data_IF_614887953574
#
_entry.id   IF_614887953574
#
_cell.length_a   1.000
_cell.length_b   1.000
_cell.length_c   1.000
_cell.angle_alpha   90.00
_cell.angle_beta   90.00
_cell.angle_gamma   90.00
#
_symmetry.space_group_name_H-M   'P 1'
#
loop_
_entity.id
_entity.type
_entity.pdbx_description
1 polymer ?
#
# COMPACT_ATOMS: atom_id res chain seq x y z
N UNK A 1 -34.94 42.90 -56.31
CA UNK A 1 -33.81 43.12 -56.20
C UNK A 1 -32.90 43.12 -55.24
N UNK A 2 -31.75 41.89 -55.95
CA UNK A 2 -30.58 41.81 -54.87
C UNK A 2 -30.70 41.23 -53.28
N UNK A 3 -30.90 39.80 -53.50
CA UNK A 3 -29.43 39.01 -53.17
C UNK A 3 -28.57 39.18 -52.05
N UNK A 4 -27.96 38.29 -50.81
CA UNK A 4 -27.44 36.83 -51.13
C UNK A 4 -27.06 36.11 -49.68
N UNK A 5 -27.60 35.44 -49.81
CA UNK A 5 -26.82 34.26 -49.06
C UNK A 5 -25.59 33.88 -49.34
N UNK A 6 -24.78 33.08 -48.66
CA UNK A 6 -23.78 32.22 -48.97
C UNK A 6 -23.76 30.81 -48.51
N UNK A 7 -24.04 29.94 -49.30
CA UNK A 7 -24.34 28.46 -48.65
C UNK A 7 -22.63 28.00 -49.29
N UNK A 8 -21.30 26.67 -49.29
CA UNK A 8 -20.95 26.20 -49.98
C UNK A 8 -19.97 24.97 -49.36
N UNK A 9 -20.76 23.61 -49.91
CA UNK A 9 -20.13 22.56 -49.57
C UNK A 9 -19.14 21.99 -50.90
N UNK A 10 -18.09 21.06 -50.55
CA UNK A 10 -17.42 20.45 -51.15
C UNK A 10 -16.39 20.02 -52.03
N UNK A 11 -15.51 19.08 -51.63
CA UNK A 11 -14.49 18.39 -51.80
C UNK A 11 -13.80 18.73 -53.13
N UNK A 12 -12.26 18.57 -53.75
CA UNK A 12 -11.84 17.63 -54.24
C UNK A 12 -10.59 17.32 -54.20
N UNK A 13 -9.77 16.28 -53.94
CA UNK A 13 -8.95 15.82 -54.75
C UNK A 13 -7.01 16.49 -55.07
N UNK A 14 -6.48 15.73 -54.40
CA UNK A 14 -5.21 15.77 -55.50
C UNK A 14 -3.78 14.62 -54.44
N UNK A 15 -3.47 13.31 -55.35
CA UNK A 15 -2.39 12.48 -54.58
C UNK A 15 -1.18 13.39 -55.65
N UNK A 16 0.25 13.32 -55.04
CA UNK A 16 0.82 12.92 -56.01
C UNK A 16 1.89 11.72 -55.54
N UNK A 17 2.56 10.71 -56.11
CA UNK A 17 3.62 9.76 -56.36
C UNK A 17 4.51 10.06 -56.31
N UNK A 18 5.35 8.71 -55.87
CA UNK A 18 7.00 8.11 -56.28
C UNK A 18 8.11 8.32 -55.47
N UNK A 19 8.15 7.21 -54.54
CA UNK A 19 9.93 6.87 -54.74
C UNK A 19 10.28 5.96 -54.66
N UNK A 20 10.72 4.96 -55.34
CA UNK A 20 11.10 3.06 -55.93
C UNK A 20 12.67 3.37 -55.25
N UNK A 21 12.89 2.14 -54.53
CA UNK A 21 13.72 1.57 -53.89
C UNK A 21 14.01 -0.03 -53.41
N UNK A 22 14.31 -0.51 -54.28
CA UNK A 22 14.16 -1.97 -53.55
C UNK A 22 16.03 -2.32 -53.47
N UNK A 23 15.81 -2.88 -51.84
CA UNK A 23 16.47 -4.23 -52.32
C UNK A 23 16.09 -5.93 -50.87
N UNK A 24 16.35 -6.75 -51.68
CA UNK A 24 16.00 -7.46 -50.44
C UNK A 24 16.91 -8.27 -49.87
N UNK A 25 16.79 -9.04 -48.82
CA UNK A 25 17.21 -10.44 -48.12
C UNK A 25 17.52 -10.52 -46.99
N UNK A 26 16.98 -11.44 -46.12
CA UNK A 26 17.42 -11.85 -44.42
C UNK A 26 15.74 -12.21 -43.70
N UNK A 27 15.14 -13.30 -44.63
CA UNK A 27 14.46 -14.27 -43.72
C UNK A 27 14.78 -14.77 -42.52
N UNK A 28 14.59 -14.73 -41.61
CA UNK A 28 15.08 -16.00 -40.40
C UNK A 28 13.77 -16.07 -39.81
N UNK A 29 12.95 -16.67 -40.14
CA UNK A 29 11.37 -17.08 -39.11
C UNK A 29 11.65 -18.25 -37.81
N UNK A 30 12.25 -17.29 -36.71
CA UNK A 30 11.89 -18.72 -35.99
C UNK A 30 10.78 -18.06 -35.60
N UNK A 31 9.84 -19.52 -35.48
CA UNK A 31 8.63 -19.80 -35.60
C UNK A 31 8.45 -20.85 -33.89
N UNK A 32 7.96 -20.75 -32.56
CA UNK A 32 7.53 -21.32 -31.65
C UNK A 32 8.02 -21.41 -30.43
N UNK A 33 8.13 -22.40 -29.54
CA UNK A 33 8.16 -21.88 -28.58
C UNK A 33 9.11 -21.48 -27.35
N UNK A 34 9.74 -20.76 -27.91
CA UNK A 34 11.42 -20.14 -27.36
C UNK A 34 11.22 -18.87 -26.61
N UNK A 35 10.16 -17.89 -27.31
CA UNK A 35 10.29 -16.56 -26.37
C UNK A 35 9.11 -16.82 -25.41
N UNK A 36 7.95 -18.05 -25.40
CA UNK A 36 7.22 -18.23 -24.04
C UNK A 36 8.39 -18.91 -23.05
N UNK A 37 9.42 -19.54 -23.38
CA UNK A 37 10.03 -20.22 -22.24
C UNK A 37 11.12 -19.43 -21.96
N UNK A 38 11.79 -18.05 -22.80
CA UNK A 38 12.58 -17.23 -21.74
C UNK A 38 11.22 -16.11 -21.02
N UNK A 39 10.18 -15.57 -21.29
CA UNK A 39 9.35 -14.76 -20.52
C UNK A 39 9.41 -16.16 -19.05
N UNK A 40 8.78 -17.21 -19.38
CA UNK A 40 8.93 -18.27 -18.22
C UNK A 40 9.68 -18.24 -17.46
N UNK A 41 10.98 -18.18 -17.80
CA UNK A 41 12.16 -18.43 -17.03
C UNK A 41 12.92 -16.95 -16.18
N UNK A 42 12.56 -15.99 -17.28
CA UNK A 42 12.71 -14.26 -16.43
C UNK A 42 11.77 -14.42 -15.28
N UNK A 43 10.26 -15.15 -15.19
CA UNK A 43 9.46 -14.66 -14.06
C UNK A 43 9.54 -15.67 -13.22
N UNK A 44 9.97 -17.11 -13.39
CA UNK A 44 10.80 -17.91 -12.49
C UNK A 44 11.91 -17.49 -11.82
N UNK A 45 12.71 -16.65 -12.32
CA UNK A 45 14.26 -15.96 -11.55
C UNK A 45 13.53 -15.25 -10.56
N UNK A 46 13.18 -14.00 -10.78
CA UNK A 46 12.46 -13.25 -10.64
C UNK A 46 11.46 -13.80 -9.12
N UNK A 47 10.76 -14.61 -9.23
CA UNK A 47 9.96 -15.61 -8.29
C UNK A 47 10.70 -15.65 -7.14
N UNK A 48 11.75 -16.83 -7.69
CA UNK A 48 12.92 -17.13 -6.95
C UNK A 48 13.37 -16.30 -6.26
N UNK A 49 13.89 -15.46 -6.46
CA UNK A 49 15.24 -14.45 -5.94
C UNK A 49 14.25 -13.30 -5.15
N UNK A 50 13.20 -12.95 -4.95
CA UNK A 50 12.12 -12.25 -4.60
C UNK A 50 11.88 -13.41 -3.12
N UNK A 51 11.12 -14.66 -3.35
CA UNK A 51 11.69 -15.68 -2.45
C UNK A 51 12.44 -16.00 -1.45
N UNK A 52 13.73 -15.86 -2.05
CA UNK A 52 14.98 -16.26 -1.33
C UNK A 52 15.42 -14.77 -0.52
N UNK A 53 15.22 -13.86 -1.17
CA UNK A 53 15.54 -12.38 0.00
C UNK A 53 14.46 -12.75 1.15
N UNK A 54 12.90 -12.68 0.83
CA UNK A 54 12.15 -12.69 1.89
C UNK A 54 12.41 -13.80 2.49
N UNK A 55 13.05 -15.10 2.38
CA UNK A 55 13.07 -15.76 3.49
C UNK A 55 14.64 -15.65 4.47
N UNK A 56 15.39 -14.80 3.46
CA UNK A 56 16.51 -14.49 4.08
C UNK A 56 16.64 -12.85 5.33
N UNK A 57 15.52 -12.45 4.68
CA UNK A 57 15.05 -11.77 5.96
C UNK A 57 14.21 -12.31 7.21
N UNK A 58 13.57 -13.04 6.93
CA UNK A 58 12.59 -14.03 7.99
C UNK A 58 13.65 -14.73 9.14
N UNK A 59 14.60 -15.25 7.95
CA UNK A 59 15.71 -15.64 8.79
C UNK A 59 16.68 -14.94 9.78
N UNK A 60 16.62 -13.66 9.27
CA UNK A 60 17.14 -12.63 10.07
C UNK A 60 16.25 -12.28 11.21
N UNK A 61 15.43 -11.86 10.81
CA UNK A 61 14.15 -11.78 12.06
C UNK A 61 13.71 -13.22 13.15
N UNK A 62 14.09 -14.23 12.75
CA UNK A 62 14.06 -15.16 13.71
C UNK A 62 15.21 -15.62 14.07
N UNK A 63 16.49 -15.22 13.62
CA UNK A 63 18.03 -15.75 14.32
C UNK A 63 17.93 -14.57 15.30
N UNK A 64 17.25 -13.41 15.60
CA UNK A 64 17.42 -12.81 15.94
C UNK A 64 16.53 -12.66 17.51
N UNK A 65 15.19 -13.14 17.30
CA UNK A 65 14.43 -13.90 18.72
C UNK A 65 15.10 -14.93 19.29
N UNK A 66 15.54 -15.57 18.32
CA UNK A 66 16.72 -16.63 19.14
C UNK A 66 18.14 -16.33 20.08
N UNK A 67 18.74 -15.32 19.44
CA UNK A 67 19.85 -14.56 20.23
C UNK A 67 19.47 -14.02 21.33
N UNK A 68 18.15 -12.97 21.18
CA UNK A 68 17.82 -12.27 22.27
C UNK A 68 17.50 -13.20 23.56
N UNK A 69 16.65 -14.44 23.38
CA UNK A 69 16.38 -15.52 23.91
C UNK A 69 18.07 -15.94 24.92
N UNK A 70 18.79 -16.17 24.23
CA UNK A 70 20.22 -16.77 24.67
C UNK A 70 20.74 -15.35 26.13
N UNK A 71 20.97 -14.01 24.96
CA UNK A 71 21.30 -13.01 25.81
C UNK A 71 20.66 -12.98 27.24
N UNK A 72 19.39 -13.13 27.22
CA UNK A 72 18.11 -13.34 28.62
C UNK A 72 18.65 -14.40 29.54
N UNK A 73 19.30 -15.14 28.95
CA UNK A 73 19.71 -16.54 29.58
C UNK A 73 20.81 -16.34 30.38
N UNK A 74 22.27 -15.47 29.67
CA UNK A 74 23.15 -15.37 29.92
C UNK A 74 23.42 -14.50 30.96
N UNK A 75 22.65 -13.13 31.48
CA UNK A 75 22.55 -12.41 32.21
C UNK A 75 22.10 -12.59 33.80
N UNK A 76 21.66 -13.64 33.82
CA UNK A 76 21.27 -14.69 35.20
C UNK A 76 22.25 -14.63 35.84
N UNK A 77 23.84 -14.82 35.16
CA UNK A 77 24.84 -16.03 35.51
C UNK A 77 26.21 -15.09 35.35
N UNK A 78 26.86 -15.55 36.82
CA UNK A 78 28.00 -15.16 36.90
C UNK A 78 28.68 -13.26 37.30
N UNK A 79 28.26 -12.81 38.48
CA UNK A 79 29.10 -11.86 39.15
C UNK A 79 30.13 -12.42 40.36
N UNK A 80 31.20 -12.81 39.67
CA UNK A 80 32.24 -13.01 40.64
C UNK A 80 33.69 -13.46 39.35
N UNK A 81 35.01 -12.83 39.49
CA UNK A 81 35.78 -13.04 39.91
C UNK A 81 37.39 -12.07 39.33
N UNK A 82 37.68 -11.10 40.74
CA UNK A 82 38.98 -10.23 40.21
C UNK A 82 39.80 -10.61 40.98
N UNK A 83 41.22 -10.90 41.28
CA UNK A 83 42.42 -10.65 41.97
C UNK A 83 43.80 -10.27 41.11
N UNK A 84 44.28 -9.70 41.39
CA UNK A 84 45.25 -8.98 40.77
C UNK A 84 46.59 -9.05 41.59
N UNK A 85 48.02 -9.13 40.80
CA UNK A 85 49.28 -8.69 41.41
C UNK A 85 51.01 -8.89 40.02
N UNK A 86 52.24 -8.55 40.78
CA UNK A 86 52.27 -7.42 39.41
C UNK A 86 53.97 -8.13 39.10
N UNK A 87 54.80 -7.10 37.98
CA UNK A 87 56.35 -7.07 38.22
C UNK A 87 56.74 -7.60 37.55
N UNK A 88 58.32 -7.55 37.11
CA UNK A 88 58.89 -6.00 36.38
C UNK A 88 59.35 -6.28 35.51
N UNK A 89 59.90 -5.14 34.70
CA UNK A 89 60.96 -4.13 34.10
C UNK A 89 62.17 -5.12 33.08
N UNK A 90 62.05 -4.85 31.49
CA UNK A 90 63.46 -3.85 31.03
C UNK A 90 63.18 -3.39 29.57
N UNK A 91 64.10 -2.64 29.34
CA UNK A 91 63.62 -1.73 28.39
C UNK A 91 64.68 -2.38 26.68
N UNK A 92 63.86 -1.94 25.58
CA UNK A 92 64.73 -2.13 24.56
C UNK A 92 63.70 -1.55 23.11
N UNK A 93 63.81 -0.44 22.24
CA UNK A 93 63.72 -0.35 21.19
C UNK A 93 62.44 -0.37 20.65
N UNK A 94 62.44 1.41 20.29
CA UNK A 94 61.10 1.26 20.06
C UNK A 94 61.00 1.27 18.37
N UNK A 95 60.35 0.32 17.90
CA UNK A 95 59.68 0.13 16.65
C UNK A 95 58.55 1.09 16.84
N UNK A 96 58.01 1.85 15.77
CA UNK A 96 56.58 2.46 15.65
C UNK A 96 55.87 0.98 15.91
N UNK A 97 55.32 0.72 17.03
CA UNK A 97 54.67 -0.30 17.05
C UNK A 97 53.16 0.50 16.38
N UNK A 98 52.77 0.09 15.97
CA UNK A 98 51.14 0.60 15.34
C UNK A 98 50.06 0.32 16.49
N UNK A 99 49.58 1.13 16.49
CA UNK A 99 48.74 0.99 18.24
C UNK A 99 47.80 -0.49 17.76
N UNK A 100 47.82 -0.96 18.85
CA UNK A 100 46.87 -2.33 18.65
C UNK A 100 45.37 -1.56 18.14
N UNK A 101 45.32 -2.02 16.73
CA UNK A 101 43.54 -1.83 16.04
C UNK A 101 42.59 -2.57 17.36
N UNK A 102 42.25 -1.45 18.49
CA UNK A 102 41.39 -2.31 19.55
C UNK A 102 39.75 -2.30 18.25
N UNK A 103 39.81 -3.24 18.10
CA UNK A 103 38.61 -3.75 17.41
C UNK A 103 37.28 -2.84 17.91
N UNK A 104 37.05 -1.68 16.73
CA UNK A 104 35.73 -1.08 17.08
C UNK A 104 34.50 -1.61 17.21
N UNK A 105 33.94 -1.48 18.03
CA UNK A 105 32.52 -1.85 18.68
C UNK A 105 31.60 -1.45 17.99
N UNK A 106 31.02 -2.11 16.70
CA UNK A 106 29.69 -1.64 15.30
C UNK A 106 28.64 -1.84 16.54
N UNK A 107 28.07 -0.29 16.81
CA UNK A 107 26.96 0.04 17.54
C UNK A 107 25.80 0.82 16.87
N UNK A 108 25.01 0.10 16.10
CA UNK A 108 24.08 0.70 15.12
C UNK A 108 22.17 0.73 15.90
N UNK A 109 21.67 1.83 15.79
CA UNK A 109 20.44 1.89 16.74
C UNK A 109 19.02 2.22 15.09
N UNK A 110 18.50 1.34 15.70
CA UNK A 110 16.86 1.72 14.58
C UNK A 110 15.63 1.95 15.85
N UNK A 111 14.94 2.73 15.53
CA UNK A 111 13.40 3.48 15.96
C UNK A 111 12.25 3.02 14.98
N UNK A 112 11.28 2.64 14.89
CA UNK A 112 10.28 2.80 14.19
C UNK A 112 8.98 3.84 14.76
N UNK A 113 8.62 4.88 13.64
CA UNK A 113 7.48 5.97 14.32
C UNK A 113 7.08 5.59 13.33
N UNK A 114 5.34 4.93 13.88
CA UNK A 114 4.69 5.09 13.04
C UNK A 114 3.42 6.47 13.43
N UNK A 115 2.61 6.89 12.40
CA UNK A 115 1.58 8.13 12.29
C UNK A 115 0.18 8.22 11.59
N UNK A 116 -0.41 8.30 11.76
CA UNK A 116 -1.59 8.30 11.11
C UNK A 116 -1.62 9.95 9.98
N UNK A 117 -2.23 9.24 8.78
CA UNK A 117 -1.82 10.37 7.74
C UNK A 117 -2.44 11.78 8.02
N UNK A 118 -3.53 11.49 8.42
CA UNK A 118 -4.59 12.35 8.46
C UNK A 118 -4.29 13.79 9.92
N UNK A 119 -3.85 12.76 10.70
CA UNK A 119 -4.23 13.51 12.25
C UNK A 119 -2.54 13.37 12.83
N UNK A 120 -1.53 12.83 12.23
CA UNK A 120 -0.29 12.95 12.73
C UNK A 120 -0.21 12.34 14.36
N UNK A 121 -1.12 11.71 14.69
CA UNK A 121 -1.42 10.96 15.83
C UNK A 121 -0.53 9.84 16.08
N UNK A 122 -0.17 9.30 16.87
CA UNK A 122 0.30 7.76 16.62
C UNK A 122 -0.51 6.99 16.56
N UNK A 123 0.31 5.82 15.97
CA UNK A 123 -0.81 4.34 15.65
C UNK A 123 -1.28 3.42 16.61
N UNK A 124 -0.73 3.75 17.56
CA UNK A 124 -1.45 2.92 18.83
C UNK A 124 -2.74 3.82 18.85
N UNK A 125 -3.25 4.90 18.94
CA UNK A 125 -4.40 5.60 19.42
C UNK A 125 -5.41 5.55 18.02
N UNK A 126 -5.08 4.67 17.07
CA UNK A 126 -6.57 4.08 16.02
C UNK A 126 -7.49 3.29 16.93
N UNK A 127 -8.64 4.32 16.74
CA UNK A 127 -9.45 3.38 17.24
C UNK A 127 -10.90 3.40 15.66
N UNK A 128 -11.44 2.10 15.89
CA UNK A 128 -12.35 1.61 14.76
C UNK A 128 -13.41 2.85 15.17
N UNK A 129 -13.91 3.33 13.76
CA UNK A 129 -14.71 4.43 13.77
C UNK A 129 -16.38 4.00 14.16
N UNK A 130 -16.85 5.03 14.93
CA UNK A 130 -18.09 4.86 15.87
C UNK A 130 -18.78 4.12 15.09
N UNK A 131 -19.39 2.55 15.10
CA UNK A 131 -20.74 1.99 14.61
C UNK A 131 -20.20 1.73 13.13
N UNK A 132 -19.59 2.28 12.04
CA UNK A 132 -19.12 2.05 10.91
C UNK A 132 -20.89 2.13 10.02
N UNK A 133 -21.74 2.77 11.14
CA UNK A 133 -23.05 3.42 10.44
C UNK A 133 -22.62 4.74 9.46
N UNK A 134 -23.17 4.75 8.23
CA UNK A 134 -22.42 5.93 7.23
C UNK A 134 -23.74 6.36 7.21
N UNK A 135 -24.52 7.25 9.01
CA UNK A 135 -25.54 7.95 9.28
C UNK A 135 -25.06 8.85 10.06
N UNK A 136 -24.44 10.34 9.46
CA UNK A 136 -23.42 11.25 10.04
C UNK A 136 -23.88 11.37 11.75
N UNK A 137 -23.03 11.27 12.67
CA UNK A 137 -23.36 11.40 14.24
C UNK A 137 -24.05 12.43 14.63
N UNK A 138 -24.26 13.83 13.69
CA UNK A 138 -25.03 14.88 13.83
C UNK A 138 -26.49 14.89 12.94
N UNK A 139 -26.66 13.92 12.54
CA UNK A 139 -28.22 13.55 11.59
C UNK A 139 -27.75 14.62 10.54
N UNK A 140 -27.13 15.08 10.04
CA UNK A 140 -26.29 15.43 8.60
C UNK A 140 -26.57 15.00 7.89
N UNK A 141 -26.56 15.07 6.18
CA UNK A 141 -27.12 14.52 5.02
C UNK A 141 -25.58 14.12 4.85
N UNK A 142 -25.91 13.02 4.18
CA UNK A 142 -24.20 12.29 3.23
C UNK A 142 -23.88 13.48 1.96
N UNK A 143 -22.41 13.33 2.13
CA UNK A 143 -22.48 14.53 0.99
C UNK A 143 -21.21 14.24 -0.04
N UNK A 144 -20.40 12.66 0.87
CA UNK A 144 -19.27 12.12 -0.01
C UNK A 144 -19.76 10.49 0.25
N UNK A 145 -19.38 9.35 -0.50
CA UNK A 145 -19.31 8.29 -0.69
C UNK A 145 -18.51 7.71 -0.91
N UNK A 146 -17.57 6.72 -0.52
CA UNK A 146 -16.51 5.76 -1.29
C UNK A 146 -16.38 4.64 -1.41
N UNK A 147 -16.35 4.12 -2.73
CA UNK A 147 -16.56 2.30 -3.49
C UNK A 147 -14.83 2.00 -3.53
N UNK A 148 -15.01 0.89 -3.16
CA UNK A 148 -13.76 -0.26 -3.71
C UNK A 148 -14.76 -1.18 -4.55
N UNK A 149 -13.81 -0.99 -5.57
CA UNK A 149 -14.10 -1.88 -6.87
C UNK A 149 -13.55 -3.43 -6.49
N UNK A 150 -14.55 -4.52 -6.87
CA UNK A 150 -14.80 -5.84 -6.83
C UNK A 150 -14.98 -6.31 -8.02
N UNK A 151 -14.28 -6.95 -8.64
CA UNK A 151 -15.11 -8.15 -9.74
C UNK A 151 -15.72 -8.94 -9.59
N UNK A 152 -16.79 -8.79 -8.54
CA UNK A 152 -17.92 -9.78 -8.21
C UNK A 152 -19.22 -9.41 -8.64
N UNK A 153 -20.29 -10.37 -8.80
CA UNK A 153 -21.33 -10.48 -9.55
C UNK A 153 -22.68 -10.06 -8.46
N UNK A 154 -23.24 -9.32 -8.54
CA UNK A 154 -24.54 -9.20 -7.92
C UNK A 154 -24.61 -10.14 -6.43
N UNK A 155 -25.06 -11.63 -6.81
CA UNK A 155 -24.78 -12.56 -5.85
C UNK A 155 -24.51 -12.86 -4.70
N UNK A 156 -23.20 -12.21 -5.14
CA UNK A 156 -21.75 -11.82 -4.24
C UNK A 156 -21.96 -10.33 -2.90
N UNK A 157 -23.21 -9.49 -3.23
CA UNK A 157 -23.31 -8.39 -2.65
C UNK A 157 -23.83 -8.84 -1.35
N UNK A 158 -23.02 -8.33 -0.35
CA UNK A 158 -23.88 -8.23 1.41
C UNK A 158 -24.18 -7.20 1.75
N UNK A 159 -25.00 -6.79 2.19
CA UNK A 159 -25.96 -5.93 2.72
C UNK A 159 -27.89 -5.82 3.32
N UNK A 160 -27.53 -4.83 4.26
CA UNK A 160 -29.18 -4.87 5.51
C UNK A 160 -30.14 -3.95 4.45
N UNK A 161 -29.91 -3.56 3.45
CA UNK A 161 -30.98 -2.43 2.64
C UNK A 161 -31.94 -3.12 2.14
N UNK A 162 -32.24 -4.29 2.27
CA UNK A 162 -33.56 -5.27 1.65
C UNK A 162 -34.07 -4.77 0.18
N UNK A 163 -35.19 -4.53 0.25
CA UNK A 163 -35.10 -4.14 -0.87
C UNK A 163 -35.47 -2.60 -1.90
N UNK A 164 -34.75 -2.08 -0.93
CA UNK A 164 -33.94 -0.42 -1.34
C UNK A 164 -32.67 -0.56 -2.18
N UNK A 165 -32.32 -1.63 -2.05
CA UNK A 165 -30.71 -1.52 -2.53
C UNK A 165 -31.38 -3.10 -3.51
N UNK A 166 -30.74 -2.43 -4.98
CA UNK A 166 -31.08 -3.33 -5.89
C UNK A 166 -29.94 -3.66 -6.85
N UNK A 167 -28.90 -5.25 -7.15
CA UNK A 167 -27.88 -4.96 -7.94
C UNK A 167 -28.73 -5.80 -8.94
N UNK A 168 -28.44 -5.95 -10.25
CA UNK A 168 -28.44 -5.94 -11.54
C UNK A 168 -27.66 -6.35 -12.19
N UNK A 169 -27.09 -7.64 -12.54
CA UNK A 169 -25.85 -7.91 -13.33
C UNK A 169 -26.41 -7.78 -14.69
N UNK A 170 -25.62 -7.20 -16.03
CA UNK A 170 -26.05 -6.91 -17.19
C UNK A 170 -24.83 -7.50 -17.78
N UNK A 171 -25.20 -8.87 -18.59
CA UNK A 171 -24.17 -9.45 -19.39
C UNK A 171 -23.41 -10.77 -18.72
N UNK A 172 -21.97 -10.41 -18.93
CA UNK A 172 -21.16 -11.26 -17.82
C UNK A 172 -21.44 -10.53 -16.50
N UNK A 173 -22.32 -10.04 -16.15
CA UNK A 173 -22.28 -8.98 -14.59
C UNK A 173 -20.80 -8.65 -14.20
N UNK A 174 -19.96 -9.17 -14.70
CA UNK A 174 -18.12 -8.46 -14.41
C UNK A 174 -17.36 -8.26 -15.09
N UNK A 175 -16.66 -7.81 -15.45
CA UNK A 175 -15.68 -7.40 -16.07
C UNK A 175 -14.05 -8.54 -16.18
N UNK A 176 -13.58 -8.54 -17.67
CA UNK A 176 -13.11 -9.50 -17.42
C UNK A 176 -11.05 -9.77 -16.63
N UNK A 177 -10.85 -10.48 -16.08
CA UNK A 177 -9.66 -10.28 -15.13
C UNK A 177 -8.69 -9.11 -15.88
N UNK A 178 -7.69 -8.35 -15.24
CA UNK A 178 -7.54 -7.21 -15.89
C UNK A 178 -7.88 -6.15 -16.83
N UNK A 179 -9.56 -6.17 -17.08
CA UNK A 179 -9.78 -4.99 -17.71
C UNK A 179 -10.17 -3.86 -16.66
N UNK A 180 -10.13 -2.92 -17.17
CA UNK A 180 -10.61 -1.31 -16.57
C UNK A 180 -12.64 -1.16 -16.78
N UNK A 181 -12.95 -0.75 -15.61
CA UNK A 181 -14.24 -0.07 -15.65
C UNK A 181 -14.46 1.61 -15.81
N UNK A 182 -15.57 1.72 -16.26
CA UNK A 182 -16.06 2.78 -15.94
C UNK A 182 -17.15 3.39 -14.87
N UNK A 183 -17.25 3.94 -13.99
CA UNK A 183 -18.26 4.33 -13.31
C UNK A 183 -18.89 5.49 -13.40
N UNK A 184 -20.74 5.70 -13.72
CA UNK A 184 -21.32 7.23 -13.86
C UNK A 184 -22.42 6.51 -12.50
N UNK A 185 -22.78 7.82 -11.68
CA UNK A 185 -23.24 7.69 -10.66
C UNK A 185 -24.55 8.83 -10.80
N UNK A 186 -26.01 8.05 -10.37
CA UNK A 186 -27.10 9.35 -11.40
C UNK A 186 -28.07 9.01 -9.70
N UNK A 187 -28.50 10.63 -9.42
CA UNK A 187 -30.02 10.32 -8.59
C UNK A 187 -30.91 9.64 -9.29
N UNK A 188 -31.10 8.64 -8.51
CA UNK A 188 -32.48 7.47 -8.81
C UNK A 188 -34.09 8.59 -8.84
N UNK A 189 -34.07 9.97 -9.19
CA UNK A 189 -35.68 10.30 -9.19
C UNK A 189 -36.09 10.14 -10.98
N UNK A 190 -37.42 9.97 -10.51
CA UNK A 190 -38.49 9.38 -11.31
C UNK A 190 -38.28 11.09 -12.41
N UNK A 191 -38.16 11.89 -12.50
CA UNK A 191 -38.22 12.86 -13.00
C UNK A 191 -37.22 13.85 -13.72
N UNK A 192 -36.32 13.69 -13.41
CA UNK A 192 -34.73 13.99 -13.50
C UNK A 192 -33.29 13.34 -13.18
N UNK A 193 -33.05 12.74 -13.57
CA UNK A 193 -31.59 12.07 -12.89
C UNK A 193 -30.39 13.22 -12.97
N UNK A 194 -30.02 13.68 -11.85
CA UNK A 194 -28.76 14.56 -12.08
C UNK A 194 -27.88 13.29 -12.04
N UNK A 195 -26.81 13.47 -12.89
CA UNK A 195 -25.24 12.76 -12.48
C UNK A 195 -24.27 14.06 -12.05
N UNK A 196 -24.04 12.46 -10.97
CA UNK A 196 -23.33 12.89 -9.63
C UNK A 196 -21.47 12.81 -10.53
N UNK A 197 -20.48 13.54 -9.31
CA UNK A 197 -19.25 13.21 -10.08
C UNK A 197 -18.43 12.23 -9.05
N UNK A 198 -18.10 11.37 -10.30
CA UNK A 198 -17.09 10.03 -10.07
C UNK A 198 -15.77 10.35 -10.40
N UNK A 199 -14.98 10.59 -9.08
CA UNK A 199 -13.53 10.95 -9.01
C UNK A 199 -12.65 9.07 -9.01
N UNK A 200 -12.03 8.49 -9.73
CA UNK A 200 -11.86 8.62 -10.65
C UNK A 200 -13.50 7.81 -11.49
N UNK A 201 -13.50 8.66 -12.75
CA UNK A 201 -14.87 8.07 -13.38
C UNK A 201 -14.55 6.85 -14.21
N UNK A 202 -13.21 6.30 -14.74
CA UNK A 202 -12.63 5.41 -15.48
C UNK A 202 -11.54 4.96 -15.04
N UNK A 203 -10.94 3.80 -15.77
CA UNK A 203 -9.35 3.48 -15.83
C UNK A 203 -9.56 2.83 -14.16
N UNK A 204 -10.88 1.81 -13.82
CA UNK A 204 -10.48 1.28 -12.79
C UNK A 204 -10.80 0.17 -12.22
N UNK A 205 -9.73 -0.76 -11.55
CA UNK A 205 -8.98 -2.21 -11.57
C UNK A 205 -9.51 -2.46 -10.75
N UNK A 206 -9.74 -4.23 -10.26
CA UNK A 206 -10.43 -4.38 -8.81
C UNK A 206 -9.43 -3.98 -8.00
N UNK A 207 -9.96 -3.50 -6.29
CA UNK A 207 -9.05 -3.30 -5.45
C UNK A 207 -8.78 -1.64 -5.85
N UNK A 208 -8.99 -1.16 -6.69
CA UNK A 208 -9.17 0.80 -6.85
C UNK A 208 -10.16 1.17 -5.94
N UNK A 209 -10.13 2.25 -5.67
CA UNK A 209 -11.10 3.18 -4.88
C UNK A 209 -11.80 4.61 -5.96
N UNK A 210 -12.49 4.67 -5.29
CA UNK A 210 -13.38 5.92 -6.59
C UNK A 210 -14.84 6.68 -5.39
N UNK A 211 -14.72 7.85 -5.47
CA UNK A 211 -15.46 8.65 -4.62
C UNK A 211 -16.46 9.55 -5.49
N UNK A 212 -17.58 9.43 -4.70
CA UNK A 212 -18.88 9.98 -5.60
C UNK A 212 -19.57 10.89 -4.32
N UNK A 213 -19.64 12.17 -5.52
CA UNK A 213 -20.02 13.54 -4.88
C UNK A 213 -21.13 13.76 -5.51
N UNK A 214 -21.81 15.09 -5.43
CA UNK A 214 -22.92 16.13 -5.57
C UNK A 214 -21.75 17.11 -6.77
N UNK A 215 -22.10 17.86 -7.72
CA UNK A 215 -21.46 18.48 -8.45
C UNK A 215 -21.03 19.68 -7.68
N UNK A 216 -21.43 20.38 -6.86
CA UNK A 216 -21.08 21.73 -6.32
C UNK A 216 -20.84 21.43 -4.78
N UNK A 217 -20.79 20.57 -3.96
CA UNK A 217 -20.67 19.91 -3.10
C UNK A 217 -21.83 19.90 -2.04
N UNK A 218 -23.10 19.43 -2.40
CA UNK A 218 -23.87 19.35 -1.75
C UNK A 218 -24.29 18.15 -1.32
N UNK A 219 -25.62 18.16 -0.43
CA UNK A 219 -26.07 16.62 -0.15
C UNK A 219 -25.85 15.42 -1.32
N UNK A 220 -25.51 14.50 -1.20
CA UNK A 220 -26.00 13.14 -2.63
C UNK A 220 -27.30 13.48 -1.68
N UNK A 221 -28.04 12.38 -3.13
CA UNK A 221 -29.45 12.13 -3.10
C UNK A 221 -29.71 11.38 -2.06
N UNK A 222 -31.06 10.79 -1.72
CA UNK A 222 -31.48 10.04 -0.82
C UNK A 222 -31.49 8.63 -1.62
N UNK A 223 -31.44 8.11 -2.84
CA UNK A 223 -31.36 7.35 -3.16
C UNK A 223 -30.47 7.75 -4.64
N UNK A 224 -29.45 6.63 -5.19
CA UNK A 224 -28.00 6.77 -6.32
C UNK A 224 -28.30 5.39 -7.25
N UNK A 225 -28.22 5.52 -8.00
CA UNK A 225 -28.00 4.21 -9.10
C UNK A 225 -26.48 4.85 -9.60
N UNK A 226 -25.30 3.44 -9.43
CA UNK A 226 -24.29 3.78 -9.84
C UNK A 226 -24.26 2.13 -11.47
N UNK A 227 -23.89 2.83 -12.72
CA UNK A 227 -23.80 1.88 -13.72
C UNK A 227 -22.18 1.76 -13.72
N UNK A 228 -21.82 0.24 -13.75
CA UNK A 228 -20.54 -0.04 -14.27
C UNK A 228 -20.26 -0.49 -15.38
N UNK A 229 -19.68 0.02 -16.49
CA UNK A 229 -19.24 -0.80 -17.88
C UNK A 229 -18.03 -0.37 -17.91
N UNK A 230 -17.60 -1.41 -19.12
CA UNK A 230 -16.49 -2.32 -19.01
C UNK A 230 -16.11 -1.12 -20.44
N UNK A 231 -14.59 -0.37 -19.75
CA UNK A 231 -14.38 0.82 -20.55
C UNK A 231 -13.84 0.27 -21.92
N UNK A 232 -13.33 -0.68 -22.55
CA UNK A 232 -12.89 -1.24 -24.07
C UNK A 232 -14.41 -0.79 -24.66
N UNK A 233 -15.06 -1.63 -24.33
CA UNK A 233 -16.23 -2.08 -24.83
C UNK A 233 -17.81 -0.78 -25.02
N UNK A 234 -17.41 -0.57 -23.66
CA UNK A 234 -18.78 0.36 -23.25
C UNK A 234 -19.94 -0.36 -22.56
N UNK A 235 -19.89 -1.85 -23.26
CA UNK A 235 -20.80 -2.37 -22.29
C UNK A 235 -21.51 -2.52 -20.61
N UNK A 236 -22.71 -2.16 -20.64
CA UNK A 236 -23.43 -1.73 -19.07
C UNK A 236 -22.45 -3.65 -18.86
N UNK A 237 -22.12 -3.46 -17.52
CA UNK A 237 -22.32 -4.72 -16.59
C UNK A 237 -22.50 -5.05 -15.41
N UNK A 238 -23.45 -3.85 -14.96
CA UNK A 238 -23.80 -4.01 -13.46
C UNK A 238 -24.71 -2.33 -13.04
N UNK A 239 -25.38 -2.69 -12.85
CA UNK A 239 -26.52 -1.72 -12.22
C UNK A 239 -26.50 -1.71 -11.03
N UNK A 240 -26.21 -0.60 -9.75
CA UNK A 240 -26.50 -0.79 -8.54
C UNK A 240 -27.29 0.78 -8.43
N UNK A 241 -28.31 0.24 -7.40
CA UNK A 241 -29.14 0.98 -6.58
C UNK A 241 -29.15 0.92 -5.27
N UNK A 242 -28.95 2.39 -4.53
CA UNK A 242 -29.05 2.43 -2.87
C UNK A 242 -29.94 3.20 -2.50
N UNK A 243 -29.57 2.84 -1.35
CA UNK A 243 -31.04 3.85 -0.41
C UNK A 243 -29.93 4.70 1.08
N UNK A 244 -29.81 6.01 0.27
CA UNK A 244 -28.44 6.64 1.27
C UNK A 244 -29.14 7.68 2.15
N UNK A 245 -30.73 7.52 2.67
CA UNK A 245 -32.05 8.57 3.56
C UNK A 245 -31.23 8.74 4.46
N UNK A 246 -30.89 7.45 5.52
CA UNK A 246 -30.41 7.53 6.91
C UNK A 246 -31.93 6.24 7.13
N UNK A 247 -33.07 5.99 6.71
CA UNK A 247 -34.09 5.17 7.15
C UNK A 247 -33.45 3.88 6.85
N UNK A 248 -32.58 3.50 6.36
CA UNK A 248 -31.94 2.22 6.24
C UNK A 248 -30.50 2.10 6.59
N UNK A 249 -30.33 0.92 6.94
CA UNK A 249 -28.91 0.70 7.26
C UNK A 249 -28.04 1.11 6.35
N UNK A 250 -26.90 1.66 6.33
CA UNK A 250 -25.85 1.71 5.39
C UNK A 250 -24.54 1.73 6.11
N UNK A 251 -24.04 0.26 6.36
CA UNK A 251 -22.78 -0.10 6.88
C UNK A 251 -21.66 0.32 6.16
N UNK A 252 -20.46 0.36 6.58
CA UNK A 252 -19.09 0.58 5.87
C UNK A 252 -19.06 -1.57 5.62
N UNK A 253 -18.54 -1.52 4.68
CA UNK A 253 -18.42 -2.68 4.15
C UNK A 253 -19.56 -3.51 3.43
N UNK A 254 -20.69 -2.97 3.42
CA UNK A 254 -21.25 -3.05 2.72
C UNK A 254 -21.60 -3.45 1.51
N UNK A 255 -21.54 -4.41 0.84
CA UNK A 255 -21.41 -4.68 -0.81
C UNK A 255 -22.87 -4.75 -1.20
N UNK A 256 -22.64 -4.12 -2.11
CA UNK A 256 -23.47 -4.10 -3.42
C UNK A 256 -22.76 -4.61 -5.10
N UNK A 257 -23.48 -5.94 -5.16
CA UNK A 257 -22.52 -6.60 -5.97
C UNK A 257 -20.55 -6.71 -5.98
N UNK A 258 -20.51 -5.68 -6.81
CA UNK A 258 -19.22 -5.09 -7.58
C UNK A 258 -18.56 -3.72 -6.59
N UNK A 259 -19.40 -3.60 -5.98
CA UNK A 259 -19.10 -2.15 -4.94
C UNK A 259 -18.92 -2.26 -3.13
N UNK A 260 -18.41 -2.18 -2.98
CA UNK A 260 -18.41 -2.18 -1.06
C UNK A 260 -17.86 -0.62 -0.40
N UNK A 261 -18.34 -0.23 0.09
CA UNK A 261 -18.55 0.92 0.76
C UNK A 261 -17.29 1.14 1.66
N UNK A 262 -16.55 1.77 1.33
CA UNK A 262 -15.60 1.99 2.36
C UNK A 262 -15.29 2.86 3.04
N UNK A 263 -16.16 4.32 2.59
CA UNK A 263 -15.78 5.41 3.43
C UNK A 263 -17.41 6.70 3.11
N UNK A 264 -17.87 7.25 4.34
CA UNK A 264 -19.19 7.84 4.22
C UNK A 264 -18.86 9.10 4.80
N UNK A 265 -18.82 10.45 4.06
CA UNK A 265 -18.46 11.62 4.93
C UNK A 265 -16.90 11.39 5.83
N UNK A 266 -16.75 11.53 7.32
CA UNK A 266 -16.04 11.83 7.85
C UNK A 266 -15.60 10.22 8.51
N UNK A 267 -16.80 9.44 8.38
CA UNK A 267 -16.28 7.89 8.07
C UNK A 267 -15.93 6.88 7.25
N UNK A 268 -14.73 6.61 7.96
CA UNK A 268 -14.00 6.01 6.62
C UNK A 268 -13.37 4.34 7.36
N UNK A 269 -13.28 3.24 6.62
CA UNK A 269 -13.05 2.47 7.05
C UNK A 269 -11.03 2.01 6.67
N UNK A 270 -10.82 3.03 6.09
CA UNK A 270 -9.48 2.80 5.47
C UNK A 270 -8.62 4.14 6.15
N UNK A 271 -7.39 3.59 6.85
CA UNK A 271 -6.63 4.85 7.64
C UNK A 271 -5.26 4.33 6.59
N UNK A 272 -4.81 5.58 6.41
CA UNK A 272 -3.28 5.73 5.96
C UNK A 272 -2.41 5.55 7.14
N UNK A 273 -1.20 4.95 7.31
CA UNK A 273 -0.13 5.15 8.25
C UNK A 273 1.48 5.83 7.41
N UNK A 274 1.42 6.55 7.88
CA UNK A 274 3.17 7.09 7.83
C UNK A 274 3.99 6.48 8.44
N UNK A 275 4.86 5.52 8.15
CA UNK A 275 6.21 4.68 8.60
C UNK A 275 7.22 5.55 8.59
N UNK A 276 8.12 5.60 9.72
CA UNK A 276 9.43 6.12 9.47
C UNK A 276 10.07 5.38 9.99
N UNK A 277 11.09 4.87 9.93
CA UNK A 277 12.23 3.97 9.93
C UNK A 277 13.65 5.15 10.31
N UNK A 278 14.19 5.12 11.30
CA UNK A 278 15.23 6.06 12.32
C UNK A 278 16.37 5.30 12.36
N UNK A 279 17.35 5.49 11.31
CA UNK A 279 18.41 4.61 11.27
C UNK A 279 19.97 5.86 12.27
N UNK A 280 20.51 5.25 13.32
CA UNK A 280 21.50 5.65 13.82
C UNK A 280 22.58 5.34 13.51
N UNK A 281 23.83 6.22 13.03
CA UNK A 281 25.18 5.27 14.06
C UNK A 281 25.65 6.00 15.34
N UNK A 282 25.48 4.94 16.19
CA UNK A 282 26.09 5.30 17.84
C UNK A 282 27.31 4.80 17.80
N UNK A 283 27.97 3.96 16.98
CA UNK A 283 29.28 3.39 16.67
C UNK A 283 30.59 4.54 16.95
N UNK A 284 31.72 4.18 16.91
CA UNK A 284 32.88 5.48 17.07
C UNK A 284 32.87 5.33 15.65
N UNK A 285 32.71 4.58 14.43
CA UNK A 285 33.18 4.53 13.30
C UNK A 285 32.20 4.54 12.37
N UNK A 286 32.97 5.34 10.94
CA UNK A 286 31.87 5.07 9.66
C UNK A 286 30.95 3.26 9.94
N UNK A 287 29.75 3.23 9.33
CA UNK A 287 29.16 1.80 8.81
C UNK A 287 28.24 2.65 7.69
N UNK A 288 28.27 1.09 6.90
CA UNK A 288 27.46 0.79 5.76
C UNK A 288 26.33 0.18 6.45
N UNK A 289 24.95 0.44 5.74
CA UNK A 289 23.88 -0.57 5.99
C UNK A 289 24.33 -1.55 4.82
N UNK A 290 24.23 -2.82 5.11
CA UNK A 290 24.00 -3.52 4.00
C UNK A 290 22.36 -4.20 3.73
N UNK A 291 22.15 -4.40 4.91
CA UNK A 291 20.42 -5.01 4.82
C UNK A 291 19.65 -4.15 5.35
N UNK A 292 18.65 -3.61 5.42
CA UNK A 292 16.93 -3.03 6.28
C UNK A 292 16.28 -3.65 6.00
N UNK A 293 15.70 -4.98 6.74
CA UNK A 293 14.38 -5.59 6.31
C UNK A 293 13.34 -4.93 7.16
N UNK A 294 12.20 -4.96 6.39
CA UNK A 294 11.07 -4.56 7.07
C UNK A 294 9.80 -5.52 6.41
N UNK A 295 9.46 -6.13 7.64
CA UNK A 295 8.25 -6.77 7.36
C UNK A 295 6.89 -5.65 8.23
N UNK A 296 5.66 -5.88 7.21
CA UNK A 296 4.57 -5.11 7.83
C UNK A 296 3.34 -6.30 7.76
N UNK A 297 2.75 -6.68 8.45
CA UNK A 297 1.63 -8.00 7.90
C UNK A 297 2.42 -9.11 7.50
N UNK A 298 3.50 -9.83 7.52
CA UNK A 298 4.05 -10.28 7.18
C UNK A 298 4.79 -10.35 5.36
N UNK A 299 4.37 -9.39 5.03
CA UNK A 299 5.03 -9.19 3.73
C UNK A 299 6.36 -8.82 3.78
N UNK A 300 7.27 -8.79 4.01
CA UNK A 300 8.62 -8.48 3.76
C UNK A 300 9.43 -7.98 2.75
N UNK A 301 9.99 -6.60 3.05
CA UNK A 301 10.89 -5.98 2.04
C UNK A 301 12.14 -5.25 2.44
N UNK A 302 13.04 -5.34 1.29
CA UNK A 302 14.45 -4.98 1.95
C UNK A 302 14.67 -3.14 1.72
N UNK A 303 14.70 -2.49 2.28
CA UNK A 303 14.79 -1.06 2.02
C UNK A 303 16.26 -0.53 1.57
N UNK A 304 17.30 -1.44 1.82
CA UNK A 304 18.79 -0.41 1.63
C UNK A 304 18.77 0.17 1.23
N UNK A 305 18.38 0.15 -0.38
CA UNK A 305 18.78 0.91 -0.93
C UNK A 305 17.87 2.32 -1.24
N UNK A 306 17.42 2.52 -0.19
CA UNK A 306 16.66 3.75 -0.29
C UNK A 306 16.99 4.55 1.30
N UNK A 307 18.20 4.11 1.93
CA UNK A 307 18.88 4.96 3.32
C UNK A 307 20.26 5.80 2.13
N UNK A 308 20.40 6.75 2.87
CA UNK A 308 20.74 7.66 2.03
C UNK A 308 20.90 9.05 2.97
N UNK A 309 22.21 9.34 3.95
CA UNK A 309 23.45 8.83 3.15
C UNK A 309 23.49 7.38 3.68
N UNK A 310 24.67 6.49 2.88
CA UNK A 310 25.22 5.34 3.28
C UNK A 310 26.52 5.09 2.67
N UNK A 311 27.83 5.39 3.30
CA UNK A 311 27.65 5.03 4.66
C UNK A 311 27.38 5.86 5.63
N UNK A 312 26.91 6.11 6.66
CA UNK A 312 26.91 6.83 7.96
C UNK A 312 27.98 6.97 8.68
N UNK A 313 28.02 8.75 8.99
CA UNK A 313 29.14 8.48 9.74
C UNK A 313 29.02 8.69 11.60
N UNK A 314 30.01 8.63 12.45
CA UNK A 314 29.38 8.20 13.85
C UNK A 314 29.03 9.67 14.23
N UNK A 315 27.66 9.44 15.04
CA UNK A 315 26.88 10.17 15.84
C UNK A 315 25.69 10.79 14.56
N UNK A 316 25.90 10.34 13.10
CA UNK A 316 24.59 10.26 12.35
C UNK A 316 23.10 9.65 12.23
N UNK A 317 22.57 10.40 11.97
CA UNK A 317 21.12 9.29 11.38
C UNK A 317 20.66 9.72 10.13
N UNK A 318 20.01 9.03 9.81
CA UNK A 318 18.81 8.74 8.29
C UNK A 318 17.89 8.59 8.79
N UNK A 319 16.86 8.18 7.84
CA UNK A 319 15.55 8.22 7.65
C UNK A 319 15.13 7.30 6.34
N UNK A 320 14.24 6.31 6.37
CA UNK A 320 13.44 5.84 5.42
C UNK A 320 12.10 6.02 5.89
N UNK A 321 10.84 6.49 4.60
CA UNK A 321 9.69 6.19 4.78
C UNK A 321 8.44 5.76 3.96
N UNK A 322 7.78 5.43 4.98
CA UNK A 322 7.19 4.78 3.84
C UNK A 322 5.00 4.67 4.24
N UNK A 323 4.14 4.83 3.01
CA UNK A 323 2.60 4.78 3.68
C UNK A 323 2.34 3.16 3.14
N UNK A 324 1.85 3.37 4.10
CA UNK A 324 0.73 2.03 4.04
C UNK A 324 -0.60 2.16 4.14
N UNK A 325 -1.44 1.46 3.25
CA UNK A 325 -3.32 1.89 3.87
C UNK A 325 -3.65 0.36 4.65
N UNK A 326 -4.20 0.75 5.62
CA UNK A 326 -5.07 -0.22 6.15
C UNK A 326 -6.47 0.05 6.63
N UNK A 327 -7.24 -1.00 7.01
CA UNK A 327 -8.23 -1.42 7.27
C UNK A 327 -8.76 -1.70 8.29
N UNK A 328 -9.27 -0.19 9.23
CA UNK A 328 -9.70 -0.12 10.61
C UNK A 328 -11.20 -0.50 10.98
N UNK A 329 -12.12 -1.29 10.16
CA UNK A 329 -13.25 -1.54 10.26
C UNK A 329 -13.10 -3.46 10.68
N UNK A 330 -12.36 -3.57 10.00
CA UNK A 330 -11.63 -5.19 10.59
C UNK A 330 -10.78 -5.45 11.75
N UNK A 331 -11.37 -6.01 12.95
CA UNK A 331 -10.74 -6.12 13.87
C UNK A 331 -9.32 -6.89 13.73
N UNK A 332 -8.23 -6.56 14.41
CA UNK A 332 -6.89 -6.93 13.71
C UNK A 332 -5.73 -6.80 14.64
N UNK A 333 -4.38 -7.28 14.80
CA UNK A 333 -3.20 -7.01 15.16
C UNK A 333 -2.43 -6.25 13.93
N UNK A 334 -1.69 -5.53 13.86
CA UNK A 334 -0.95 -4.86 12.70
C UNK A 334 0.40 -4.81 13.63
N UNK A 335 1.56 -5.53 13.06
CA UNK A 335 2.95 -5.40 13.24
C UNK A 335 3.44 -5.24 12.43
N UNK A 336 4.21 -4.29 12.68
CA UNK A 336 5.53 -3.54 11.79
C UNK A 336 6.97 -3.92 12.39
N UNK A 337 7.89 -4.61 11.99
CA UNK A 337 9.44 -4.81 12.23
C UNK A 337 10.24 -4.60 11.17
N UNK A 338 11.09 -3.83 12.06
CA UNK A 338 12.18 -4.19 10.91
C UNK A 338 13.60 -4.53 11.64
N UNK A 339 14.47 -4.28 11.22
CA UNK A 339 15.71 -5.63 10.96
C UNK A 339 16.52 -4.90 10.84
N UNK A 340 17.95 -4.04 10.25
CA UNK A 340 19.19 -3.93 10.35
C UNK A 340 20.47 -4.56 10.16
N UNK A 341 21.08 -4.56 9.52
CA UNK A 341 22.72 -5.16 9.11
C UNK A 341 23.56 -4.22 8.65
N UNK A 342 24.20 -3.84 9.96
CA UNK A 342 25.34 -2.85 9.35
C UNK A 342 26.85 -3.36 9.53
N UNK A 343 27.73 -2.66 8.61
CA UNK A 343 29.83 -3.27 8.48
C UNK A 343 30.06 -2.09 9.23
N UNK A 344 31.02 -1.87 10.03
CA UNK A 344 31.71 -0.67 10.18
C UNK A 344 32.97 -0.88 9.24
N UNK A 345 33.36 0.38 8.85
CA UNK A 345 34.69 0.10 8.36
C UNK A 345 35.83 -0.17 8.81
N UNK A 346 35.99 -0.99 10.25
CA UNK A 346 36.92 -1.21 10.76
C UNK A 346 36.26 -2.75 12.23
N UNK A 347 35.30 -3.57 11.86
CA UNK A 347 34.80 -4.11 12.86
C UNK A 347 34.05 -5.40 12.15
N UNK A 348 33.29 -5.73 13.35
CA UNK A 348 32.56 -6.98 12.85
C UNK A 348 30.74 -6.29 12.61
N UNK A 349 30.37 -6.81 11.82
CA UNK A 349 29.25 -6.52 11.35
C UNK A 349 27.98 -6.26 12.58
N UNK A 350 27.43 -5.56 12.92
CA UNK A 350 26.25 -5.58 13.69
C UNK A 350 25.05 -5.74 13.37
N UNK A 351 24.04 -5.48 14.30
CA UNK A 351 22.44 -5.77 14.07
C UNK A 351 22.07 -5.05 14.72
N UNK A 352 21.07 -4.53 14.71
CA UNK A 352 19.66 -3.80 15.24
C UNK A 352 18.06 -4.43 15.01
N UNK A 353 17.21 -4.31 15.47
CA UNK A 353 15.62 -4.09 15.50
C UNK A 353 15.07 -3.43 16.02
N UNK A 354 13.81 -2.82 15.15
CA UNK A 354 12.48 -2.48 16.38
C UNK A 354 11.58 -3.38 15.89
N UNK A 355 10.60 -3.34 17.02
CA UNK A 355 9.04 -3.92 16.48
C UNK A 355 7.47 -3.21 17.44
N UNK A 356 7.14 -2.20 16.48
CA UNK A 356 5.69 -2.03 16.83
C UNK A 356 4.26 -2.92 16.67
N UNK A 357 3.30 -2.57 17.54
CA UNK A 357 2.29 -3.87 17.64
C UNK A 357 1.27 -2.63 18.15
N UNK A 358 0.16 -3.12 17.41
CA UNK A 358 -1.22 -1.96 17.59
C UNK A 358 -2.26 -2.97 16.93
N UNK A 359 -3.20 -2.90 18.24
CA UNK A 359 -4.65 -3.88 17.95
C UNK A 359 -5.96 -2.62 17.73
N UNK A 360 -6.90 -3.00 16.35
CA UNK A 360 -8.23 -2.01 16.67
C UNK A 360 -8.78 -3.44 17.31
N UNK A 361 -9.20 -2.42 18.76
CA UNK A 361 -10.45 -3.84 19.97
C UNK A 361 -11.65 -4.09 18.77
N UNK A 362 -12.46 -5.03 18.98
CA UNK A 362 -13.24 -5.04 18.85
C UNK A 362 -14.07 -4.21 18.92
N UNK A 363 -15.25 -3.87 18.25
CA UNK A 363 -16.45 -2.80 18.56
C UNK A 363 -17.05 -3.08 19.77
N UNK A 364 -17.06 -1.42 21.04
CA UNK A 364 -17.77 -1.93 21.72
C UNK A 364 -19.38 -2.26 21.27
N UNK A 365 -20.13 -3.17 21.15
CA UNK A 365 -21.44 -3.37 21.07
C UNK A 365 -22.57 -1.95 21.96
N UNK A 366 -23.02 -1.28 21.67
CA UNK A 366 -24.01 -0.91 22.50
C UNK A 366 -24.79 -1.36 23.18
N UNK A 367 -24.94 -1.63 24.40
CA UNK A 367 -26.00 -2.60 24.97
C UNK A 367 -27.54 -2.07 24.44
N UNK A 368 -28.41 -3.39 23.97
CA UNK A 368 -29.79 -3.23 23.53
C UNK A 368 -30.61 -2.43 24.97
N UNK A 369 -31.21 -1.40 24.60
CA UNK A 369 -32.08 -1.39 26.12
C UNK A 369 -33.34 -1.18 25.68
#
# INVERSE_FOLDING_TARGET
MRLFLPTAAALLLASPTMFSGAQAQGSSSVTGPELASRKRRANSDSKSNASSEEKRGLDLIRSYNEELLRYLQLTTADENSLVPTPGPTLAGAEVPTEAPLVPSECIVDVDITCTLGGSGLPCESLTAPPLGICVPADGSDLSIVTFEFQSTPCAGGDNDQGTDAVCTDVGPGVPPSGADVSIVCEDNAEMSAIVLTVTPSSGITAGDTFTVEEMNGGPLPLSMVCTISDTGSGAVLQTNTFDLSGDVSLDLKDSFGSLILVSCNDVTCIEELNVVYNLSNVGPDSMTFLDLFRDFNGVAENLVSQVTPNPLLPGQSTSVSEEFTIDVCTPGLFRISIAVEAEPANGPVCLADDVIEFSINERPTTPTT
#
